data_IF_539911519601
#
_entry.id   IF_539911519601
#
_cell.length_a   1.000
_cell.length_b   1.000
_cell.length_c   1.000
_cell.angle_alpha   90.00
_cell.angle_beta   90.00
_cell.angle_gamma   90.00
#
_symmetry.space_group_name_H-M   'P 1'
#
loop_
_entity.id
_entity.type
_entity.pdbx_description
1 polymer ?
#
# COMPACT_ATOMS: atom_id res chain seq x y z
N UNK A 1 -4.84 -10.69 12.51
CA UNK A 1 -5.17 -11.68 11.64
C UNK A 1 -4.47 -12.73 11.43
N UNK A 2 -5.07 -13.74 11.02
CA UNK A 2 -4.61 -15.48 10.86
C UNK A 2 -3.55 -15.67 9.60
N UNK A 3 -2.79 -16.86 9.39
CA UNK A 3 -2.64 -16.68 8.44
C UNK A 3 -2.90 -18.21 7.25
N UNK A 4 -4.35 -18.24 8.18
CA UNK A 4 -5.39 -18.96 7.38
C UNK A 4 -6.35 -18.00 5.99
N UNK A 5 -6.45 -16.63 6.82
CA UNK A 5 -7.10 -16.04 5.93
C UNK A 5 -6.12 -15.40 4.72
N UNK A 6 -4.95 -15.24 5.01
CA UNK A 6 -3.63 -15.04 3.60
C UNK A 6 -3.51 -16.10 2.42
N UNK A 7 -4.03 -17.23 2.99
CA UNK A 7 -3.62 -18.02 2.12
C UNK A 7 -5.19 -18.77 1.37
N UNK A 8 -6.31 -18.06 1.89
CA UNK A 8 -7.58 -18.36 1.12
C UNK A 8 -7.22 -17.24 -0.03
N UNK A 9 -6.85 -16.11 0.53
CA UNK A 9 -6.97 -14.57 -0.63
C UNK A 9 -5.83 -14.98 -1.24
N UNK A 10 -4.91 -15.84 -1.07
CA UNK A 10 -4.46 -15.61 -2.14
C UNK A 10 -4.61 -16.93 -3.25
N UNK A 11 -5.78 -17.61 -2.78
CA UNK A 11 -6.16 -18.88 -3.77
C UNK A 11 -6.85 -17.95 -4.34
N UNK A 12 -7.74 -17.28 -3.92
CA UNK A 12 -8.97 -16.23 -4.31
C UNK A 12 -8.13 -15.64 -5.93
N UNK A 13 -7.10 -14.95 -5.62
CA UNK A 13 -6.14 -14.30 -6.34
C UNK A 13 -5.66 -15.08 -7.83
N UNK A 14 -4.95 -16.11 -7.15
CA UNK A 14 -4.80 -17.44 -8.34
C UNK A 14 -5.65 -17.86 -9.18
N UNK A 15 -6.81 -18.03 -8.51
CA UNK A 15 -8.31 -18.40 -9.01
C UNK A 15 -8.91 -17.52 -10.20
N UNK A 16 -8.67 -15.86 -9.49
CA UNK A 16 -9.08 -14.92 -10.84
C UNK A 16 -7.72 -14.72 -12.17
N UNK A 17 -6.76 -14.91 -11.70
CA UNK A 17 -5.80 -14.78 -12.64
C UNK A 17 -5.73 -15.68 -13.80
N UNK A 18 -5.80 -16.89 -13.34
CA UNK A 18 -6.54 -18.45 -14.35
C UNK A 18 -7.81 -18.03 -14.97
N UNK A 19 -8.77 -17.68 -14.31
CA UNK A 19 -9.69 -17.21 -14.89
C UNK A 19 -9.63 -15.88 -15.81
N UNK A 20 -8.68 -15.01 -16.31
CA UNK A 20 -8.36 -14.00 -17.15
C UNK A 20 -9.40 -13.03 -16.39
N UNK A 21 -9.66 -13.09 -14.79
CA UNK A 21 -10.52 -11.69 -14.07
C UNK A 21 -9.47 -11.09 -12.88
N UNK A 22 -8.11 -11.46 -13.36
CA UNK A 22 -7.40 -10.47 -12.61
C UNK A 22 -5.91 -10.23 -13.71
N UNK A 23 -5.46 -9.12 -13.67
CA UNK A 23 -4.34 -9.39 -14.61
C UNK A 23 -3.01 -9.79 -13.72
N UNK A 24 -1.93 -10.08 -14.24
CA UNK A 24 -0.57 -10.26 -13.16
C UNK A 24 -0.08 -9.37 -12.78
N UNK A 25 0.63 -9.08 -11.38
CA UNK A 25 1.09 -7.80 -10.83
C UNK A 25 2.52 -7.63 -11.81
N UNK A 26 2.35 -6.62 -12.49
CA UNK A 26 3.77 -7.01 -13.00
C UNK A 26 4.87 -4.78 -12.75
N UNK A 27 5.98 -5.01 -12.87
CA UNK A 27 6.21 -3.74 -12.25
C UNK A 27 5.94 -2.81 -12.46
N UNK A 28 5.94 -2.19 -13.58
CA UNK A 28 4.59 -1.14 -14.02
C UNK A 28 3.43 -1.13 -12.99
N UNK A 29 3.03 -1.81 -12.43
CA UNK A 29 1.71 -1.84 -11.84
C UNK A 29 2.00 -0.66 -10.07
N UNK A 30 3.24 -1.68 -10.00
CA UNK A 30 4.17 -1.83 -8.97
C UNK A 30 4.40 -0.07 -8.47
N UNK A 31 5.09 0.30 -9.48
CA UNK A 31 5.44 1.48 -10.22
C UNK A 31 4.27 2.89 -10.35
N UNK A 32 3.08 2.34 -10.33
CA UNK A 32 2.23 3.36 -10.30
C UNK A 32 1.95 3.37 -9.08
N UNK A 33 1.73 2.54 -8.55
CA UNK A 33 1.22 2.41 -6.74
C UNK A 33 2.15 3.26 -5.83
N UNK A 34 3.10 2.71 -5.99
CA UNK A 34 4.32 3.73 -5.25
C UNK A 34 4.08 5.19 -5.50
N UNK A 35 4.43 5.69 -6.68
CA UNK A 35 3.85 7.21 -6.84
C UNK A 35 2.83 7.90 -5.98
N UNK A 36 1.80 6.53 -5.98
CA UNK A 36 0.60 7.25 -5.44
C UNK A 36 0.88 7.27 -4.12
N UNK A 37 1.57 6.46 -3.40
CA UNK A 37 1.68 6.10 -2.65
C UNK A 37 2.30 7.32 -1.57
N UNK A 38 3.88 7.92 -2.51
CA UNK A 38 4.97 8.69 -2.40
C UNK A 38 4.03 10.15 -2.35
N UNK A 39 2.90 10.27 -3.03
CA UNK A 39 2.36 11.62 -3.10
C UNK A 39 1.37 11.86 -1.64
N UNK A 40 0.71 10.92 -1.57
CA UNK A 40 -0.37 10.68 -0.46
C UNK A 40 0.52 11.08 1.19
N UNK A 41 2.11 10.16 0.64
CA UNK A 41 2.84 10.58 2.20
C UNK A 41 2.88 11.88 2.18
N UNK A 42 3.88 12.63 1.22
CA UNK A 42 3.60 14.43 0.77
C UNK A 42 2.36 15.36 1.42
N UNK A 43 1.81 14.93 0.67
CA UNK A 43 0.62 15.33 1.19
C UNK A 43 -0.29 14.96 2.47
N UNK A 44 0.54 14.20 3.27
CA UNK A 44 0.03 13.84 4.78
C UNK A 44 0.86 14.67 5.88
N UNK A 45 1.90 15.09 5.29
CA UNK A 45 3.12 15.63 6.07
C UNK A 45 2.88 17.10 5.70
N UNK A 46 2.73 17.74 4.69
CA UNK A 46 2.26 18.81 4.49
C UNK A 46 0.68 19.31 5.50
N UNK A 47 0.34 17.81 5.69
CA UNK A 47 -1.28 18.54 6.25
C UNK A 47 -0.68 18.59 8.05
N UNK A 48 0.44 17.81 8.23
CA UNK A 48 0.74 17.35 9.73
C UNK A 48 1.42 19.22 9.90
N UNK A 49 2.01 19.56 9.01
CA UNK A 49 2.44 21.05 9.33
C UNK A 49 1.83 22.42 9.55
N UNK A 50 0.38 22.15 9.34
CA UNK A 50 -0.66 22.66 8.95
C UNK A 50 -1.52 23.06 10.07
N UNK A 51 -1.32 21.74 10.86
CA UNK A 51 -2.32 20.87 11.56
C UNK A 51 -1.85 21.95 13.18
N UNK A 52 -2.78 22.76 13.14
CA UNK A 52 -3.22 23.97 14.99
C UNK A 52 -3.40 22.66 16.13
N UNK A 53 -3.33 21.36 15.92
CA UNK A 53 -4.05 20.48 17.09
C UNK A 53 -3.72 18.96 17.50
N UNK A 54 -3.19 18.59 18.51
CA UNK A 54 -3.12 17.05 18.88
C UNK A 54 -3.78 16.00 17.91
N UNK A 55 -5.08 16.36 18.29
CA UNK A 55 -6.21 15.52 18.21
C UNK A 55 -6.06 15.00 16.54
N UNK A 56 -5.64 16.07 15.93
CA UNK A 56 -5.98 15.82 14.18
C UNK A 56 -4.41 15.84 14.49
N UNK A 57 -2.93 15.85 14.49
CA UNK A 57 -1.54 15.55 14.67
C UNK A 57 -1.62 14.28 14.73
N UNK A 58 -2.16 13.30 15.88
CA UNK A 58 -2.65 11.98 16.14
C UNK A 58 -2.66 10.97 15.01
N UNK A 59 -3.90 11.49 14.54
CA UNK A 59 -4.64 10.94 13.16
C UNK A 59 -4.04 10.94 12.08
N UNK A 60 -3.61 12.23 12.19
CA UNK A 60 -2.20 12.37 10.85
C UNK A 60 -1.17 11.37 10.72
N UNK A 61 -0.63 11.12 11.90
CA UNK A 61 1.02 10.64 12.30
C UNK A 61 0.56 8.89 12.01
N UNK A 62 -0.56 8.55 12.46
CA UNK A 62 -0.86 7.15 12.05
C UNK A 62 -1.31 6.41 10.73
N UNK A 63 -1.88 8.05 10.11
CA UNK A 63 -2.30 7.42 8.04
C UNK A 63 -0.94 7.66 7.61
N UNK A 64 0.08 8.39 8.16
CA UNK A 64 1.63 8.36 7.99
C UNK A 64 2.67 7.19 8.09
N UNK A 65 2.49 6.66 9.07
CA UNK A 65 2.85 5.14 9.23
C UNK A 65 2.20 4.23 8.45
N UNK A 66 1.08 4.17 7.95
CA UNK A 66 0.72 3.21 7.32
C UNK A 66 0.93 3.02 6.04
N UNK A 67 0.93 4.46 5.30
CA UNK A 67 1.60 5.29 3.99
C UNK A 67 2.65 4.54 3.77
N UNK A 68 3.65 4.85 5.07
CA UNK A 68 5.49 4.07 5.35
C UNK A 68 5.32 2.69 5.09
N UNK A 69 4.56 1.85 5.53
CA UNK A 69 4.31 0.79 5.98
C UNK A 69 4.17 0.09 3.93
N UNK A 70 2.87 0.82 3.27
CA UNK A 70 2.61 0.45 2.14
C UNK A 70 3.55 0.86 1.26
N UNK A 71 4.23 1.64 1.17
CA UNK A 71 5.58 2.21 0.37
C UNK A 71 6.62 0.98 0.80
N UNK A 72 6.94 0.59 1.92
CA UNK A 72 8.12 -0.50 2.24
C UNK A 72 7.55 -1.61 1.33
N UNK A 73 6.35 -1.83 1.61
CA UNK A 73 5.74 -3.55 1.01
C UNK A 73 5.57 -3.35 -0.91
N UNK A 74 5.48 -2.03 -0.70
CA UNK A 74 5.48 -1.83 -2.48
C UNK A 74 6.63 -1.81 -3.09
N UNK A 75 7.90 -1.23 -2.21
CA UNK A 75 9.86 -1.27 -2.47
C UNK A 75 9.91 -2.76 -3.05
N UNK A 76 9.60 -3.62 -1.68
CA UNK A 76 9.83 -5.15 -1.58
C UNK A 76 9.37 -5.92 -2.50
N UNK A 77 8.24 -5.70 -3.17
CA UNK A 77 7.29 -6.44 -4.14
C UNK A 77 8.09 -6.05 -5.32
N UNK A 78 8.48 -4.69 -5.39
CA UNK A 78 9.19 -4.61 -7.19
C UNK A 78 10.60 -5.33 -7.45
N UNK A 79 11.11 -5.02 -5.84
CA UNK A 79 12.70 -5.88 -5.83
C UNK A 79 12.25 -7.58 -5.92
N UNK A 80 10.95 -8.20 -5.98
CA UNK A 80 10.61 -9.62 -5.87
C UNK A 80 9.50 -9.95 -6.82
N UNK A 81 8.96 -9.61 -7.53
CA UNK A 81 8.49 -9.55 -8.61
C UNK A 81 9.38 -10.33 -10.18
N UNK A 82 9.36 -10.77 -10.71
CA UNK A 82 10.14 -11.62 -11.68
C UNK A 82 9.81 -10.72 -12.77
#
# INVERSE_FOLDING_TARGET
MGLKKLAAKLADYRARLEGGKASEIKPDHVRKVLEKLRRKQADLEAKMEKADGDEDRERLTRKLEVAQQQIRHAEWLLENIP
#
